data_IF_159059289525
#
_entry.id   IF_159059289525
#
_cell.length_a   1.000
_cell.length_b   1.000
_cell.length_c   1.000
_cell.angle_alpha   90.00
_cell.angle_beta   90.00
_cell.angle_gamma   90.00
#
_symmetry.space_group_name_H-M   'P 1'
#
loop_
_entity.id
_entity.type
_entity.pdbx_description
1 polymer ?
#
# COMPACT_ATOMS: atom_id res chain seq x y z
N UNK A 1 -2.97 -13.59 25.21
CA UNK A 1 -1.43 -13.09 24.54
C UNK A 1 -1.86 -11.37 24.21
N UNK A 2 -0.72 -10.96 24.42
CA UNK A 2 -0.67 -9.66 24.55
C UNK A 2 -1.57 -8.96 23.28
N UNK A 3 -1.95 -8.24 22.72
CA UNK A 3 -2.75 -8.04 21.08
C UNK A 3 -1.28 -6.51 20.87
N UNK A 4 -0.54 -6.01 21.56
CA UNK A 4 0.36 -5.34 21.74
C UNK A 4 1.67 -5.94 20.46
N UNK A 5 1.84 -5.33 19.54
CA UNK A 5 3.13 -5.47 19.08
C UNK A 5 4.28 -4.29 19.79
N UNK A 6 5.63 -4.53 20.00
CA UNK A 6 6.62 -3.67 21.02
C UNK A 6 6.95 -2.56 20.38
N UNK A 7 7.81 -1.65 21.10
CA UNK A 7 8.28 -0.21 20.29
C UNK A 7 8.95 -0.37 19.24
N UNK A 8 10.13 -1.58 19.60
CA UNK A 8 11.23 -1.91 18.90
C UNK A 8 10.76 -2.47 17.45
N UNK A 9 9.92 -3.20 17.72
CA UNK A 9 9.44 -4.05 16.44
C UNK A 9 8.56 -2.89 15.46
N UNK A 10 7.66 -2.23 15.99
CA UNK A 10 7.14 -1.04 15.53
C UNK A 10 7.81 -0.10 14.85
N UNK A 11 8.96 0.29 15.30
CA UNK A 11 10.06 1.41 15.00
C UNK A 11 11.16 0.48 13.92
N UNK A 12 11.29 -0.19 13.79
CA UNK A 12 11.90 -1.20 12.73
C UNK A 12 11.06 -1.69 11.57
N UNK A 13 9.57 -1.91 11.67
CA UNK A 13 8.63 -1.96 9.95
C UNK A 13 8.37 -0.78 9.62
N UNK A 14 8.62 0.45 10.78
CA UNK A 14 8.07 1.54 10.01
C UNK A 14 9.03 2.05 8.83
N UNK A 15 10.89 1.91 9.64
CA UNK A 15 11.99 2.10 8.97
C UNK A 15 12.08 1.54 7.70
N UNK A 16 11.70 0.06 7.54
CA UNK A 16 12.03 -0.91 6.30
C UNK A 16 10.88 -0.30 5.34
N UNK A 17 9.79 -0.26 5.83
CA UNK A 17 8.26 -0.27 4.80
C UNK A 17 8.55 1.61 4.58
N UNK A 18 8.78 2.55 4.90
CA UNK A 18 9.39 3.60 4.40
C UNK A 18 10.65 3.66 3.01
N UNK A 19 11.96 2.96 3.60
CA UNK A 19 12.70 2.54 2.32
C UNK A 19 12.35 1.96 1.78
N UNK A 20 12.19 0.75 1.79
CA UNK A 20 11.48 -0.01 0.90
C UNK A 20 10.44 0.32 0.00
N UNK A 21 8.93 1.13 0.36
CA UNK A 21 8.41 1.81 -0.81
C UNK A 21 8.82 2.70 -1.38
N UNK A 22 9.62 3.81 -0.63
CA UNK A 22 10.67 4.76 -1.46
C UNK A 22 11.18 4.26 -3.09
N UNK A 23 11.98 2.42 -2.50
CA UNK A 23 12.13 1.55 -3.54
C UNK A 23 11.94 1.31 -4.74
N UNK A 24 10.60 1.14 -3.90
CA UNK A 24 9.40 1.26 -5.42
C UNK A 24 9.03 2.31 -6.38
N UNK A 25 8.65 3.19 -5.64
CA UNK A 25 8.11 4.34 -6.62
C UNK A 25 8.63 4.95 -7.36
N UNK A 26 10.07 4.73 -7.03
CA UNK A 26 11.06 5.83 -7.99
C UNK A 26 12.48 5.13 -8.57
N UNK A 27 13.09 5.63 -8.98
CA UNK A 27 14.85 5.23 -9.41
C UNK A 27 15.51 5.24 -8.37
N UNK A 28 16.21 4.41 -7.71
CA UNK A 28 16.81 4.83 -6.44
C UNK A 28 18.47 5.68 -6.89
N UNK A 29 18.16 7.12 -6.52
CA UNK A 29 19.46 7.65 -7.18
C UNK A 29 20.76 7.42 -6.50
N UNK A 30 21.73 7.65 -7.22
CA UNK A 30 23.19 7.28 -6.84
C UNK A 30 23.75 7.34 -5.09
N UNK A 31 23.02 8.54 -4.62
CA UNK A 31 23.10 8.66 -2.86
C UNK A 31 22.16 8.07 -2.62
N UNK A 32 20.95 7.78 -3.01
CA UNK A 32 20.34 6.47 -2.24
C UNK A 32 20.79 5.16 -2.15
N UNK A 33 21.44 5.18 -3.08
CA UNK A 33 22.34 3.38 -3.31
C UNK A 33 23.33 3.39 -2.15
N UNK A 34 24.08 4.46 -1.84
CA UNK A 34 25.03 4.72 -1.31
C UNK A 34 24.85 4.23 0.00
N UNK A 35 23.67 5.00 0.40
CA UNK A 35 23.06 5.29 1.65
C UNK A 35 22.53 3.60 1.98
N UNK A 36 21.79 3.13 1.57
CA UNK A 36 21.36 1.63 1.21
C UNK A 36 22.63 0.46 1.70
N UNK A 37 23.17 0.59 0.81
CA UNK A 37 24.56 0.07 1.25
C UNK A 37 25.50 0.43 2.00
N UNK A 38 25.49 1.25 2.40
CA UNK A 38 26.25 1.77 3.61
C UNK A 38 25.89 1.71 5.19
N UNK A 39 24.62 1.47 5.04
CA UNK A 39 23.64 0.73 6.16
C UNK A 39 23.57 -0.63 6.04
N UNK A 40 23.52 -1.52 5.28
CA UNK A 40 23.05 -2.81 5.11
C UNK A 40 23.37 -3.99 6.06
N UNK A 41 24.77 -3.84 6.74
CA UNK A 41 25.06 -4.31 7.70
C UNK A 41 23.96 -4.14 8.83
N UNK A 42 23.57 -2.90 9.12
CA UNK A 42 22.29 -2.64 9.88
C UNK A 42 20.71 -2.85 9.74
N UNK A 43 20.79 -3.39 8.68
CA UNK A 43 19.29 -3.68 8.13
C UNK A 43 18.51 -4.28 9.28
N UNK A 44 17.29 -3.99 9.64
CA UNK A 44 17.23 -4.71 10.77
C UNK A 44 16.13 -6.26 10.31
N UNK A 45 17.35 -7.16 11.21
CA UNK A 45 16.95 -8.10 11.50
C UNK A 45 15.59 -8.70 12.05
N UNK A 46 14.30 -9.49 11.63
CA UNK A 46 13.33 -9.69 12.12
C UNK A 46 13.21 -11.31 12.58
N UNK A 47 13.03 -11.51 13.93
CA UNK A 47 13.08 -12.75 14.28
C UNK A 47 11.57 -12.81 15.55
N UNK A 48 10.93 -13.23 14.93
CA UNK A 48 9.83 -13.82 16.16
C UNK A 48 10.02 -14.93 16.56
N UNK A 49 10.42 -14.79 18.22
CA UNK A 49 10.66 -16.05 18.91
C UNK A 49 9.99 -17.66 19.02
N UNK A 50 8.59 -17.21 18.89
CA UNK A 50 7.42 -18.44 19.05
C UNK A 50 6.52 -18.08 17.91
N UNK A 51 6.87 -18.16 16.84
CA UNK A 51 5.81 -17.95 15.31
C UNK A 51 4.96 -19.50 15.87
N UNK A 52 3.43 -18.82 15.26
CA UNK A 52 2.57 -20.35 15.17
C UNK A 52 3.11 -21.13 14.78
N UNK A 53 2.63 -22.61 14.88
CA UNK A 53 3.60 -23.66 13.86
C UNK A 53 2.99 -23.93 12.53
N UNK A 54 1.61 -23.35 12.22
CA UNK A 54 1.26 -23.25 11.00
C UNK A 54 2.03 -21.88 10.06
N UNK A 55 2.91 -21.29 10.40
CA UNK A 55 3.66 -20.02 9.89
C UNK A 55 5.16 -20.15 10.20
N UNK A 56 5.57 -21.64 10.61
CA UNK A 56 6.83 -21.77 10.38
C UNK A 56 7.91 -21.63 9.57
N UNK A 57 7.40 -22.77 8.76
CA UNK A 57 8.24 -22.04 7.14
C UNK A 57 7.91 -20.91 6.75
N UNK A 58 6.48 -20.12 6.50
CA UNK A 58 7.00 -18.99 6.25
C UNK A 58 7.83 -17.97 7.46
N UNK A 59 7.92 -18.12 8.53
CA UNK A 59 8.89 -17.21 9.41
C UNK A 59 10.08 -17.87 8.84
N UNK A 60 10.45 -18.86 8.10
CA UNK A 60 11.91 -19.50 8.16
C UNK A 60 12.36 -18.59 6.67
N UNK A 61 11.51 -18.87 5.55
CA UNK A 61 11.30 -18.54 4.27
C UNK A 61 11.36 -16.48 4.35
N UNK A 62 11.01 -15.93 4.85
CA UNK A 62 11.04 -14.38 5.44
C UNK A 62 12.61 -14.35 5.85
N UNK A 63 13.40 -15.17 6.94
CA UNK A 63 14.75 -14.98 7.29
C UNK A 63 15.45 -15.59 5.87
N UNK A 64 15.31 -16.27 5.59
CA UNK A 64 15.99 -16.69 4.08
C UNK A 64 15.96 -16.04 3.42
N UNK A 65 14.92 -15.33 2.54
CA UNK A 65 14.74 -13.89 1.90
C UNK A 65 15.47 -12.23 2.60
N UNK A 66 15.56 -12.42 3.85
CA UNK A 66 16.08 -11.64 4.45
C UNK A 66 17.75 -11.62 4.49
N UNK A 67 18.49 -12.59 4.45
CA UNK A 67 19.96 -12.99 4.22
C UNK A 67 19.98 -13.00 2.77
N UNK A 68 19.37 -13.68 1.57
CA UNK A 68 19.30 -13.44 0.49
C UNK A 68 19.69 -11.82 0.07
N UNK A 69 18.56 -10.95 0.39
CA UNK A 69 18.14 -9.74 -0.03
C UNK A 69 19.26 -9.28 0.45
N UNK A 70 20.20 -9.07 1.52
CA UNK A 70 21.25 -8.51 2.19
C UNK A 70 22.11 -8.67 1.50
N UNK A 71 22.91 -10.30 1.06
CA UNK A 71 23.38 -10.46 -0.13
C UNK A 71 23.48 -10.00 -1.20
N UNK A 72 22.09 -9.88 -1.98
CA UNK A 72 22.68 -9.59 -3.24
C UNK A 72 22.41 -8.21 -3.28
N UNK A 73 22.10 -7.49 -2.20
CA UNK A 73 22.63 -5.59 -2.30
C UNK A 73 23.91 -5.22 -1.72
N UNK A 74 24.72 -6.67 -0.99
CA UNK A 74 26.43 -6.70 -1.13
C UNK A 74 26.94 -6.91 -2.12
N UNK A 75 26.64 -7.97 -3.39
CA UNK A 75 26.86 -8.22 -4.36
C UNK A 75 26.79 -7.24 -5.48
N UNK A 76 25.44 -6.79 -5.45
CA UNK A 76 25.49 -5.46 -6.23
C UNK A 76 25.90 -4.27 -6.01
N UNK A 77 26.68 -4.05 -4.60
CA UNK A 77 27.88 -2.60 -4.66
C UNK A 77 29.14 -3.53 -5.00
N UNK A 78 29.65 -4.58 -4.21
CA UNK A 78 30.79 -4.97 -4.64
C UNK A 78 31.07 -5.00 -5.86
N UNK A 79 30.35 -5.63 -6.73
CA UNK A 79 30.23 -5.88 -8.66
C UNK A 79 30.69 -4.54 -9.50
N UNK A 80 30.27 -3.81 -8.35
CA UNK A 80 29.82 -2.02 -8.96
C UNK A 80 28.74 -2.06 -10.09
N UNK A 81 27.88 -2.60 -9.90
CA UNK A 81 26.61 -2.47 -10.81
C UNK A 81 26.12 -1.04 -10.86
N UNK A 82 26.35 -1.42 -12.30
CA UNK A 82 26.03 0.55 -13.20
C UNK A 82 24.40 0.85 -12.84
N UNK A 83 24.80 1.83 -12.43
CA UNK A 83 23.47 2.59 -12.42
C UNK A 83 22.23 2.59 -13.27
N UNK A 84 22.79 3.01 -14.49
CA UNK A 84 21.56 2.52 -15.78
C UNK A 84 21.31 1.63 -16.15
N UNK A 85 22.03 0.40 -15.63
CA UNK A 85 21.24 -0.77 -15.90
C UNK A 85 20.49 -1.12 -14.37
N UNK A 86 20.61 -0.73 -13.28
CA UNK A 86 19.50 -0.57 -12.17
C UNK A 86 18.37 0.09 -12.97
N UNK A 87 18.27 1.26 -13.41
CA UNK A 87 17.85 1.91 -13.71
C UNK A 87 16.69 1.38 -14.44
N UNK A 88 17.13 0.68 -15.92
CA UNK A 88 17.27 -0.48 -17.12
C UNK A 88 15.97 -0.95 -16.73
N UNK A 89 16.56 -2.21 -15.26
CA UNK A 89 16.02 -3.20 -14.71
C UNK A 89 14.62 -2.80 -14.62
N UNK A 90 14.50 -1.65 -13.66
CA UNK A 90 13.40 -0.98 -12.74
C UNK A 90 12.42 -0.68 -13.64
N UNK A 91 12.87 -0.08 -15.12
CA UNK A 91 12.14 0.08 -15.93
C UNK A 91 11.35 -1.42 -16.69
N UNK A 92 12.18 -1.77 -17.03
CA UNK A 92 11.49 -3.42 -17.44
C UNK A 92 10.77 -3.90 -16.49
N UNK A 93 11.40 -4.27 -15.22
CA UNK A 93 9.85 -4.44 -13.93
C UNK A 93 9.27 -4.10 -13.94
N UNK A 94 8.49 -2.65 -13.72
CA UNK A 94 7.33 -2.11 -13.41
C UNK A 94 7.01 -1.00 -14.24
N UNK A 95 7.67 -0.59 -15.42
CA UNK A 95 7.50 0.36 -16.40
C UNK A 95 6.01 0.61 -17.24
N UNK A 96 5.78 1.35 -18.10
CA UNK A 96 4.59 1.83 -18.15
C UNK A 96 4.74 1.25 -20.26
N UNK A 97 5.60 0.27 -20.62
CA UNK A 97 6.22 0.22 -21.47
C UNK A 97 5.50 -1.20 -22.02
N UNK A 98 5.24 -2.10 -23.05
CA UNK A 98 4.74 -3.20 -23.92
C UNK A 98 5.80 -4.16 -23.06
N UNK A 99 6.85 -3.73 -22.93
CA UNK A 99 7.98 -5.01 -21.68
C UNK A 99 8.09 -5.56 -20.29
N UNK A 100 6.66 -4.72 -20.26
CA UNK A 100 6.82 -4.64 -18.29
C UNK A 100 6.93 -5.95 -18.08
N UNK A 101 7.06 -6.63 -16.74
CA UNK A 101 7.03 -7.84 -16.49
C UNK A 101 6.16 -8.21 -14.99
N UNK A 102 6.13 -6.98 -14.17
CA UNK A 102 5.00 -7.20 -13.13
C UNK A 102 5.09 -5.63 -13.23
N UNK A 103 3.18 -5.83 -12.55
CA UNK A 103 2.63 -4.72 -12.56
C UNK A 103 2.99 -4.19 -10.96
N UNK A 104 3.07 -3.43 -10.30
CA UNK A 104 3.27 -2.77 -9.13
C UNK A 104 1.74 -2.42 -8.44
N UNK A 105 0.77 -2.14 -9.54
CA UNK A 105 -0.72 -2.00 -8.86
C UNK A 105 -1.34 -3.12 -8.39
N UNK A 106 -2.14 -2.89 -6.68
CA UNK A 106 -3.00 -4.29 -7.04
C UNK A 106 -4.02 -4.36 -7.87
N UNK A 107 -4.64 -2.99 -8.09
CA UNK A 107 -6.10 -3.53 -8.95
C UNK A 107 -5.78 -4.64 -10.27
N UNK A 108 -3.98 -4.40 -10.39
CA UNK A 108 -4.18 -5.64 -11.94
C UNK A 108 -4.02 -6.76 -11.27
N UNK A 109 -3.77 -6.94 -10.30
CA UNK A 109 -3.54 -8.62 -9.39
C UNK A 109 -4.97 -9.27 -8.96
N UNK A 110 -5.91 -8.04 -8.94
CA UNK A 110 -7.16 -8.55 -7.73
C UNK A 110 -8.13 -8.01 -8.32
N UNK A 111 -8.50 -6.79 -9.21
CA UNK A 111 -9.77 -6.56 -9.93
C UNK A 111 -10.01 -7.46 -11.18
N UNK A 112 -11.37 -7.53 -10.77
CA UNK A 112 -12.27 -8.70 -12.18
C UNK A 112 -11.61 -8.16 -13.66
N UNK A 113 -11.45 -7.05 -13.85
CA UNK A 113 -10.99 -6.80 -15.05
C UNK A 113 -9.48 -6.45 -15.13
N UNK A 114 -8.80 -6.58 -14.11
CA UNK A 114 -7.24 -6.18 -14.16
C UNK A 114 -6.76 -4.85 -14.63
N UNK A 115 -7.80 -3.54 -14.37
CA UNK A 115 -7.24 -2.09 -15.13
C UNK A 115 -7.06 -1.67 -13.61
N UNK A 116 -5.88 -0.39 -14.04
CA UNK A 116 -5.66 0.15 -13.32
C UNK A 116 -6.33 1.66 -13.37
N UNK A 117 -6.71 1.78 -11.59
CA UNK A 117 -7.75 2.72 -11.03
C UNK A 117 -8.49 2.07 -10.73
N UNK A 118 -8.70 1.05 -10.37
CA UNK A 118 -10.16 0.59 -9.78
C UNK A 118 -10.56 0.67 -8.72
N UNK A 119 -11.65 0.47 -8.51
CA UNK A 119 -12.03 0.11 -6.84
C UNK A 119 -11.35 0.28 -5.68
N UNK A 120 -10.04 -0.54 -5.81
CA UNK A 120 -8.74 -0.90 -5.28
C UNK A 120 -8.16 0.57 -4.58
N UNK A 121 -7.80 1.20 -5.81
CA UNK A 121 -7.53 2.63 -5.49
C UNK A 121 -7.92 3.51 -4.68
N UNK A 122 -9.29 3.84 -4.85
CA UNK A 122 -10.30 4.38 -3.90
C UNK A 122 -10.44 3.69 -2.17
N UNK A 123 -10.07 2.64 -2.25
CA UNK A 123 -10.20 1.89 -0.89
C UNK A 123 -8.90 2.21 -0.07
N UNK A 124 -7.73 2.45 -0.73
CA UNK A 124 -6.23 2.58 -0.23
C UNK A 124 -6.63 3.78 0.07
N UNK A 125 -6.65 5.04 -1.06
CA UNK A 125 -7.36 6.47 -0.29
C UNK A 125 -8.00 6.63 0.93
N UNK A 126 -9.30 5.55 0.76
CA UNK A 126 -9.93 5.62 2.24
C UNK A 126 -9.18 5.29 3.44
N UNK A 127 -8.58 4.23 3.64
CA UNK A 127 -7.52 3.92 4.51
C UNK A 127 -6.87 5.17 5.05
N UNK A 128 -5.97 5.60 3.55
CA UNK A 128 -5.25 7.01 3.92
C UNK A 128 -6.02 8.20 4.88
N UNK A 129 -6.91 8.25 4.83
CA UNK A 129 -7.81 9.16 5.28
C UNK A 129 -8.66 8.59 6.89
N UNK A 130 -8.43 7.60 7.09
CA UNK A 130 -8.74 6.72 8.71
C UNK A 130 -7.69 7.12 9.38
N UNK A 131 -6.60 7.13 8.75
CA UNK A 131 -4.79 7.59 9.29
C UNK A 131 -4.67 8.95 9.72
N UNK A 132 -5.62 10.03 9.57
CA UNK A 132 -5.76 11.58 9.22
C UNK A 132 -4.53 12.19 8.03
N UNK A 133 -4.70 10.98 7.10
CA UNK A 133 -3.01 10.99 5.59
C UNK A 133 -3.69 11.41 4.80
N UNK A 134 -3.33 12.13 3.51
CA UNK A 134 -3.39 11.80 2.50
C UNK A 134 -2.37 10.74 1.61
N UNK A 135 -3.03 10.38 0.54
CA UNK A 135 -1.83 9.62 -0.46
C UNK A 135 -1.02 10.64 -1.02
N UNK A 136 -0.13 9.81 -1.05
CA UNK A 136 1.16 11.23 -1.85
C UNK A 136 0.74 10.72 -3.18
N UNK A 137 0.88 12.64 -3.87
CA UNK A 137 1.08 12.68 -5.57
C UNK A 137 -0.85 12.45 -5.73
N UNK A 138 -1.55 12.61 -4.90
CA UNK A 138 -3.20 12.99 -5.83
C UNK A 138 -2.37 13.40 -7.41
N UNK A 139 -2.89 12.11 -8.24
CA UNK A 139 -2.91 12.64 -9.69
C UNK A 139 -1.70 12.03 -10.55
N UNK A 140 -0.05 11.82 -9.87
CA UNK A 140 0.68 11.00 -10.43
C UNK A 140 0.77 9.24 -10.83
N UNK A 141 0.06 9.00 -9.76
CA UNK A 141 0.66 7.24 -9.50
C UNK A 141 -1.32 7.08 -8.53
N UNK A 142 -1.26 5.91 -9.51
CA UNK A 142 -2.70 5.61 -8.52
C UNK A 142 -2.20 4.61 -7.21
N UNK A 143 -3.46 5.02 -6.20
CA UNK A 143 -2.73 5.16 -4.67
C UNK A 143 -2.45 3.59 -4.08
N UNK A 144 -2.96 2.51 -5.15
CA UNK A 144 -2.83 1.46 -5.08
C UNK A 144 -1.42 0.61 -5.72
N UNK A 145 -0.43 1.30 -5.45
CA UNK A 145 1.08 1.10 -5.89
C UNK A 145 1.43 0.68 -5.09
N UNK A 146 2.35 -0.73 -4.98
CA UNK A 146 3.01 -1.14 -4.11
C UNK A 146 3.64 -0.55 -2.94
N UNK A 147 4.60 0.57 -3.74
CA UNK A 147 5.12 1.28 -2.44
C UNK A 147 4.15 2.42 -1.51
N UNK A 148 3.26 2.55 -2.33
CA UNK A 148 2.72 3.48 -1.69
C UNK A 148 2.01 2.80 -0.57
N UNK A 149 1.40 1.52 -0.88
CA UNK A 149 0.84 0.35 0.18
C UNK A 149 2.03 0.48 1.28
N UNK A 150 3.01 -0.42 1.24
CA UNK A 150 4.25 0.11 2.12
C UNK A 150 4.89 1.46 2.63
N UNK A 151 4.36 2.60 1.96
CA UNK A 151 4.53 4.18 3.05
C UNK A 151 3.36 3.39 3.89
N UNK A 152 2.02 3.34 3.56
CA UNK A 152 0.87 3.40 4.11
C UNK A 152 1.31 2.02 5.70
N UNK A 153 1.81 1.06 5.36
CA UNK A 153 2.14 0.12 6.51
C UNK A 153 3.21 1.50 7.63
N UNK A 154 4.05 1.80 7.03
CA UNK A 154 5.55 2.35 7.38
C UNK A 154 4.54 3.81 8.44
N UNK A 155 3.33 4.45 7.74
CA UNK A 155 3.06 5.46 8.63
C UNK A 155 1.88 4.97 9.94
N UNK A 156 1.11 3.88 9.89
CA UNK A 156 0.66 3.25 10.35
C UNK A 156 1.55 2.78 11.45
N UNK A 157 2.77 1.99 11.62
CA UNK A 157 4.08 1.74 12.08
C UNK A 157 3.75 2.97 13.02
N UNK A 158 4.88 4.34 12.47
CA UNK A 158 4.79 4.87 13.27
C UNK A 158 3.52 5.78 14.41
N UNK A 159 2.68 5.90 13.82
CA UNK A 159 1.29 6.09 14.68
C UNK A 159 1.20 5.36 15.78
N UNK A 160 1.07 3.88 15.98
CA UNK A 160 1.12 3.00 16.45
C UNK A 160 2.76 3.42 17.85
N UNK A 161 3.28 3.16 17.58
CA UNK A 161 4.55 3.76 18.13
C UNK A 161 4.76 5.07 19.24
N UNK A 162 4.23 6.27 18.36
CA UNK A 162 4.00 7.48 18.92
C UNK A 162 2.58 7.54 19.76
N UNK A 163 1.67 6.95 19.94
CA UNK A 163 1.01 6.53 20.89
C UNK A 163 1.40 6.26 21.70
N UNK A 164 2.33 4.92 21.51
CA UNK A 164 2.72 3.86 22.66
C UNK A 164 3.66 4.80 23.82
N UNK A 165 4.71 5.62 23.20
CA UNK A 165 5.44 6.59 24.12
C UNK A 165 4.38 7.28 24.62
N UNK A 166 3.46 7.51 24.04
CA UNK A 166 2.44 9.05 24.88
C UNK A 166 1.30 7.84 26.08
N UNK A 167 1.30 7.03 26.10
CA UNK A 167 0.54 6.17 26.85
C UNK A 167 -1.02 6.58 26.25
N UNK A 168 -1.29 6.72 25.06
CA UNK A 168 -2.51 6.94 24.00
C UNK A 168 -3.24 5.81 24.01
N UNK A 169 -3.24 4.40 24.81
CA UNK A 169 -3.44 3.15 24.37
C UNK A 169 -4.82 3.02 23.35
N UNK A 170 -5.41 3.92 23.61
CA UNK A 170 -6.72 3.85 22.93
C UNK A 170 -6.83 4.43 21.37
N UNK A 171 -5.36 5.14 20.70
CA UNK A 171 -5.21 5.69 19.85
C UNK A 171 -4.30 4.48 19.15
N UNK A 172 -3.61 3.62 20.01
CA UNK A 172 -2.89 2.92 19.66
C UNK A 172 -3.82 1.69 18.73
N UNK A 173 -4.60 1.17 20.29
CA UNK A 173 -5.72 0.53 19.07
C UNK A 173 -6.53 0.95 17.82
N UNK A 174 -7.07 1.95 18.11
CA UNK A 174 -7.33 2.28 16.99
C UNK A 174 -6.82 1.96 15.35
N UNK A 175 -5.71 2.89 15.56
CA UNK A 175 -4.60 2.88 14.71
C UNK A 175 -3.78 1.68 13.97
N UNK A 176 -4.11 0.49 15.13
CA UNK A 176 -3.63 -1.09 14.90
C UNK A 176 -4.75 -1.46 14.24
N UNK A 177 -6.07 -1.00 14.32
CA UNK A 177 -6.96 -1.85 13.70
C UNK A 177 -7.10 -1.86 12.21
N UNK A 178 -7.21 -0.40 11.91
CA UNK A 178 -6.96 0.29 10.60
C UNK A 178 -5.67 -0.35 9.78
N UNK A 179 -4.62 -0.55 10.23
CA UNK A 179 -3.40 -0.74 9.61
C UNK A 179 -3.78 -2.73 9.49
N UNK A 180 -4.23 -3.43 10.27
CA UNK A 180 -4.72 -4.57 10.43
C UNK A 180 -5.37 -5.35 9.40
N UNK A 181 -6.81 -4.31 9.25
CA UNK A 181 -7.79 -4.23 8.09
C UNK A 181 -7.21 -3.79 6.70
N UNK A 182 -6.16 -3.05 6.85
CA UNK A 182 -5.65 -2.31 5.76
C UNK A 182 -4.48 -4.07 4.88
N UNK A 183 -4.01 -4.67 6.18
CA UNK A 183 -2.81 -5.77 5.65
C UNK A 183 -3.56 -6.87 4.84
N UNK A 184 -4.55 -7.28 5.61
CA UNK A 184 -5.41 -8.15 5.55
C UNK A 184 -6.59 -7.78 4.15
N UNK A 185 -6.72 -6.97 4.05
CA UNK A 185 -7.53 -6.12 2.50
C UNK A 185 -7.07 -6.16 1.47
N UNK A 186 -5.99 -5.86 1.52
CA UNK A 186 -4.84 -4.98 0.35
C UNK A 186 -3.67 -6.01 0.25
N UNK A 187 -3.02 -5.44 0.84
CA UNK A 187 -1.45 -5.74 0.33
C UNK A 187 -0.71 -7.77 0.45
N UNK A 188 -1.77 -8.51 1.67
CA UNK A 188 -1.66 -9.60 1.63
C UNK A 188 -2.51 -10.49 0.45
N UNK A 189 -3.02 -9.96 -0.11
CA UNK A 189 -3.31 -10.89 -1.39
C UNK A 189 -2.79 -10.82 -2.85
N UNK A 190 -2.16 -9.71 -2.94
CA UNK A 190 -0.82 -10.03 -3.85
C UNK A 190 0.07 -9.49 -4.36
N UNK A 191 1.12 -9.01 -2.97
CA UNK A 191 2.24 -8.62 -2.47
C UNK A 191 3.20 -9.76 -2.43
N UNK A 192 2.82 -10.82 -1.90
CA UNK A 192 3.49 -12.10 -1.67
C UNK A 192 3.81 -12.45 -2.99
N UNK A 193 2.95 -13.11 -4.09
CA UNK A 193 3.25 -13.66 -5.36
C UNK A 193 3.84 -12.49 -6.20
N UNK A 194 3.38 -10.81 -6.12
CA UNK A 194 4.02 -10.25 -6.87
C UNK A 194 5.80 -10.08 -6.75
N UNK A 195 6.33 -9.97 -5.53
CA UNK A 195 7.41 -9.62 -4.94
C UNK A 195 8.51 -11.17 -5.17
N UNK A 196 7.34 -12.33 -5.20
CA UNK A 196 8.25 -13.61 -5.45
C UNK A 196 8.31 -13.48 -6.96
N UNK A 197 7.67 -13.30 -8.07
CA UNK A 197 7.53 -12.93 -9.38
C UNK A 197 8.58 -11.80 -9.84
N UNK A 198 8.65 -10.70 -9.23
CA UNK A 198 9.58 -9.41 -9.45
C UNK A 198 11.39 -9.74 -9.10
N UNK A 199 11.39 -10.71 -7.80
CA UNK A 199 12.69 -10.91 -7.62
C UNK A 199 13.17 -12.16 -9.08
N UNK A 200 12.07 -12.79 -9.70
CA UNK A 200 12.55 -13.89 -10.73
C UNK A 200 12.91 -13.25 -11.78
N UNK A 201 11.85 -12.33 -12.44
CA UNK A 201 12.35 -11.09 -13.44
C UNK A 201 13.43 -10.55 -13.66
N UNK A 202 13.52 -9.71 -12.05
CA UNK A 202 14.31 -8.60 -12.51
C UNK A 202 16.36 -9.11 -12.56
N UNK A 203 16.82 -8.62 -13.73
CA UNK A 203 17.75 -8.86 -14.07
C UNK A 203 19.45 -7.85 -13.10
N UNK A 204 19.20 -7.36 -12.24
CA UNK A 204 19.57 -6.59 -11.66
C UNK A 204 19.98 -7.60 -10.10
N UNK A 205 21.20 -7.82 -9.66
CA UNK A 205 21.37 -7.96 -8.11
C UNK A 205 20.72 -6.58 -7.06
N UNK A 206 20.46 -6.09 -7.47
CA UNK A 206 19.94 -4.48 -6.81
C UNK A 206 18.87 -5.04 -6.54
N UNK A 207 17.94 -4.98 -7.44
CA UNK A 207 16.49 -5.17 -7.72
C UNK A 207 16.15 -6.26 -7.29
N UNK A 208 16.23 -7.54 -7.81
CA UNK A 208 16.88 -8.95 -6.45
C UNK A 208 16.41 -8.41 -5.31
N UNK A 209 17.65 -7.90 -4.69
CA UNK A 209 17.54 -8.01 -3.62
C UNK A 209 16.58 -6.92 -2.73
N UNK A 210 16.33 -5.84 -3.39
CA UNK A 210 15.37 -5.27 -3.00
C UNK A 210 13.76 -6.00 -2.89
N UNK A 211 13.59 -6.79 -4.03
CA UNK A 211 12.15 -7.18 -3.59
C UNK A 211 12.28 -9.15 -3.03
N UNK A 212 13.51 -9.23 -2.74
CA UNK A 212 13.68 -10.40 -1.74
C UNK A 212 13.57 -9.07 -0.04
N UNK A 213 13.98 -8.56 0.26
CA UNK A 213 14.14 -7.71 1.24
C UNK A 213 12.23 -7.16 1.73
N UNK A 214 11.80 -6.53 0.58
CA UNK A 214 10.55 -6.19 0.15
C UNK A 214 9.62 -7.96 0.98
N UNK A 215 9.92 -9.00 0.70
CA UNK A 215 9.68 -10.02 0.88
C UNK A 215 9.63 -10.06 2.20
N UNK A 216 10.58 -10.44 2.50
CA UNK A 216 11.10 -10.46 4.31
C UNK A 216 10.37 -9.61 5.44
N UNK A 217 10.65 -8.08 4.76
CA UNK A 217 9.55 -7.06 5.61
C UNK A 217 8.38 -7.47 5.68
N UNK A 218 7.94 -7.77 4.93
CA UNK A 218 6.42 -7.89 4.56
C UNK A 218 5.41 -9.45 5.27
N UNK A 219 6.67 -10.19 5.32
CA UNK A 219 6.28 -11.73 5.50
C UNK A 219 6.59 -12.13 7.04
N UNK A 220 7.41 -10.88 7.65
CA UNK A 220 7.70 -11.05 8.93
C UNK A 220 6.73 -10.11 9.85
N UNK A 221 6.26 -9.09 9.17
CA UNK A 221 5.04 -8.68 9.37
C UNK A 221 3.90 -9.21 9.67
N UNK A 222 3.80 -9.94 8.71
CA UNK A 222 2.45 -11.00 8.62
C UNK A 222 1.94 -11.98 9.93
N UNK A 223 3.29 -12.53 9.80
CA UNK A 223 3.72 -13.07 10.93
C UNK A 223 3.72 -12.81 12.38
N UNK A 224 4.14 -11.65 12.23
CA UNK A 224 4.28 -10.79 13.66
C UNK A 224 2.69 -10.39 14.23
N UNK A 225 1.68 -9.71 13.00
CA UNK A 225 0.28 -10.35 13.23
C UNK A 225 -0.39 -10.97 13.83
N UNK A 226 0.41 -12.20 13.46
CA UNK A 226 -0.56 -13.61 13.72
C UNK A 226 -0.32 -13.48 14.78
N UNK A 227 1.01 -13.65 15.26
CA UNK A 227 1.07 -14.21 16.68
C UNK A 227 0.83 -13.17 17.90
N UNK A 228 0.76 -12.03 17.20
CA UNK A 228 -0.08 -11.28 18.49
C UNK A 228 -1.71 -11.75 18.30
N UNK A 229 -2.36 -12.49 17.59
CA UNK A 229 -3.11 -12.85 17.43
C UNK A 229 -3.97 -11.64 16.92
N UNK A 230 -3.78 -11.07 15.65
CA UNK A 230 -4.28 -9.78 15.30
C UNK A 230 -5.21 -10.09 14.01
N UNK A 231 -4.39 -10.83 13.09
CA UNK A 231 -4.22 -12.02 11.83
C UNK A 231 -4.62 -13.16 11.88
N UNK A 232 -5.35 -13.64 11.54
CA UNK A 232 -5.49 -15.54 11.35
C UNK A 232 -4.77 -16.26 10.83
N UNK A 233 -3.73 -17.20 10.66
CA UNK A 233 -2.67 -17.60 10.40
C UNK A 233 -2.70 -18.26 9.37
N UNK A 234 -4.28 -19.03 8.78
CA UNK A 234 -4.60 -19.61 7.69
C UNK A 234 -4.87 -18.22 6.73
N UNK A 235 -5.32 -17.26 6.90
CA UNK A 235 -5.54 -16.12 5.99
C UNK A 235 -3.69 -15.74 5.83
N UNK A 236 -3.01 -15.78 6.49
CA UNK A 236 -1.66 -15.66 6.15
C UNK A 236 -1.38 -16.60 5.05
N UNK A 237 -1.38 -17.67 5.53
CA UNK A 237 -0.83 -18.80 4.91
C UNK A 237 -1.21 -18.73 3.28
N UNK A 238 -2.66 -18.46 3.38
CA UNK A 238 -3.56 -18.27 1.99
C UNK A 238 -3.16 -17.47 1.32
N UNK A 239 -2.62 -15.69 1.89
CA UNK A 239 -2.12 -15.29 0.87
C UNK A 239 -0.84 -15.48 0.40
N UNK A 240 0.16 -15.72 1.03
CA UNK A 240 1.28 -16.29 0.33
C UNK A 240 1.74 -17.42 0.00
N UNK A 241 0.15 -18.35 -0.16
CA UNK A 241 -0.09 -19.22 -1.29
C UNK A 241 -0.38 -19.14 -2.57
N UNK A 242 -1.24 -18.00 -2.45
CA UNK A 242 -2.11 -17.08 -3.92
C UNK A 242 -0.94 -17.29 -4.61
N UNK A 243 -1.54 -17.65 -6.21
CA UNK A 243 -0.74 -17.75 -7.22
C UNK A 243 -0.51 -16.20 -7.62
N UNK A 244 0.66 -15.66 -8.58
CA UNK A 244 1.11 -14.36 -9.53
C UNK A 244 -0.49 -14.31 -10.25
N UNK A 245 -1.23 -13.46 -10.15
CA UNK A 245 -1.69 -12.79 -11.22
C UNK A 245 -1.96 -11.73 -11.95
N UNK A 246 -0.80 -10.87 -11.95
CA UNK A 246 -0.25 -9.56 -12.79
C UNK A 246 -0.35 -9.85 -14.18
N UNK A 247 0.62 -9.16 -15.23
CA UNK A 247 1.24 -9.24 -16.24
C UNK A 247 1.51 -11.08 -16.83
N UNK A 248 0.69 -11.41 -17.57
CA UNK A 248 0.80 -12.89 -18.11
C UNK A 248 1.23 -12.75 -19.53
N UNK A 249 2.03 -13.56 -19.90
CA UNK A 249 1.96 -13.68 -21.60
C UNK A 249 0.48 -13.37 -22.64
N UNK A 250 -0.57 -13.77 -22.23
CA UNK A 250 -1.56 -13.76 -22.47
C UNK A 250 -2.24 -12.47 -22.48
N UNK A 251 -1.78 -11.44 -21.83
CA UNK A 251 -2.06 -10.18 -21.58
C UNK A 251 -1.32 -8.87 -22.78
N UNK A 252 -0.16 -10.00 -23.50
CA UNK A 252 0.64 -9.07 -24.15
C UNK A 252 0.04 -8.88 -25.75
N UNK A 253 -1.19 -9.74 -25.92
CA UNK A 253 -1.63 -9.69 -27.25
C UNK A 253 -3.08 -8.70 -27.58
N UNK A 254 -3.45 -8.40 -26.07
CA UNK A 254 -4.63 -7.63 -25.92
C UNK A 254 -4.12 -6.13 -25.76
N UNK A 255 -3.10 -5.68 -25.54
CA UNK A 255 -1.91 -4.35 -25.35
C UNK A 255 -1.83 -3.53 -26.44
N UNK A 256 -2.43 -3.62 -27.68
CA UNK A 256 -2.62 -2.60 -28.95
C UNK A 256 -3.59 -1.60 -28.51
N UNK A 257 -4.18 -1.26 -27.13
CA UNK A 257 -4.81 -0.06 -26.31
C UNK A 257 -4.30 0.34 -25.64
N UNK A 258 -3.33 1.07 -25.31
CA UNK A 258 -2.57 2.13 -24.16
C UNK A 258 -2.73 1.75 -22.88
N UNK A 259 -1.81 0.89 -22.36
CA UNK A 259 -1.42 1.07 -20.67
C UNK A 259 -0.77 2.01 -20.72
N UNK A 260 -1.87 2.89 -20.04
CA UNK A 260 -0.58 4.56 -19.25
C UNK A 260 -1.25 5.77 -20.43
N UNK A 261 -2.62 6.00 -20.73
CA UNK A 261 -3.08 6.97 -21.00
C UNK A 261 -3.96 7.15 -19.70
N UNK A 262 -3.24 8.46 -19.10
CA UNK A 262 -3.93 8.97 -18.32
C UNK A 262 -5.15 9.42 -19.03
N UNK A 263 -6.88 9.24 -19.25
CA UNK A 263 -7.72 9.83 -19.37
C UNK A 263 -8.27 11.07 -18.95
N UNK A 264 -8.73 11.67 -19.97
CA UNK A 264 -8.96 13.18 -19.92
C UNK A 264 -9.69 13.26 -18.73
N UNK A 265 -9.87 13.67 -17.91
CA UNK A 265 -10.79 13.86 -16.45
C UNK A 265 -12.42 14.28 -17.16
N UNK A 266 -13.23 13.35 -16.95
CA UNK A 266 -14.47 14.04 -17.53
C UNK A 266 -15.15 14.10 -18.15
N UNK A 267 -14.96 12.70 -18.91
CA UNK A 267 -16.05 11.93 -20.23
C UNK A 267 -16.39 10.75 -19.41
N UNK A 268 -17.18 10.45 -18.12
CA UNK A 268 -17.81 9.38 -18.22
C UNK A 268 -18.68 8.38 -19.53
N UNK A 269 -17.40 7.37 -19.96
CA UNK A 269 -18.27 6.29 -20.44
C UNK A 269 -19.26 5.61 -19.90
N UNK A 270 -20.87 5.40 -19.92
CA UNK A 270 -21.89 4.83 -19.71
C UNK A 270 -21.65 3.51 -18.92
N UNK A 271 -22.09 3.38 -17.73
CA UNK A 271 -21.71 2.23 -16.89
C UNK A 271 -23.04 1.36 -17.44
N UNK A 272 -22.70 0.33 -17.95
CA UNK A 272 -23.44 -0.82 -18.48
C UNK A 272 -23.47 -1.96 -16.73
N UNK A 273 -24.44 -0.76 -16.00
CA UNK A 273 -24.88 -2.30 -14.86
C UNK A 273 -24.52 -2.73 -14.17
N UNK A 274 -23.39 -2.59 -12.63
CA UNK A 274 -23.36 -3.43 -11.59
C UNK A 274 -23.74 -2.82 -10.30
N UNK A 275 -24.82 -1.88 -11.08
CA UNK A 275 -24.85 -1.81 -8.71
C UNK A 275 -26.11 -2.22 -8.55
N UNK A 276 -25.80 -3.31 -8.19
CA UNK A 276 -27.08 -4.21 -7.24
C UNK A 276 -26.71 -5.02 -6.55
N UNK A 277 -25.90 -4.41 -5.46
CA UNK A 277 -26.12 -4.52 -3.71
C UNK A 277 -25.05 -4.02 -2.64
N UNK A 278 -25.84 -3.40 -2.18
CA UNK A 278 -25.29 -2.57 -0.87
C UNK A 278 -26.71 -1.42 -0.27
N UNK A 279 -28.11 -2.21 -0.33
CA UNK A 279 -29.29 -1.43 0.78
C UNK A 279 -29.90 -2.32 1.57
N UNK A 280 -30.01 -2.93 2.40
CA UNK A 280 -31.01 -3.22 4.03
C UNK A 280 -30.08 -3.61 5.13
N UNK A 281 -30.58 -3.17 6.03
CA UNK A 281 -31.16 -2.50 6.74
C UNK A 281 -31.60 -1.53 7.55
N UNK A 282 -32.76 -0.39 7.88
CA UNK A 282 -33.34 0.30 8.94
C UNK A 282 -34.65 0.84 8.64
N UNK A 283 -35.74 0.36 9.72
CA UNK A 283 -37.12 0.36 9.36
C UNK A 283 -37.47 1.67 9.64
N UNK A 284 -38.54 1.91 8.67
CA UNK A 284 -40.05 2.62 8.86
C UNK A 284 -39.97 4.16 9.82
N UNK A 285 -40.69 4.97 8.77
CA UNK A 285 -41.81 5.61 8.71
C UNK A 285 -43.23 6.11 7.81
N UNK A 286 -44.34 5.48 7.66
CA UNK A 286 -45.19 6.10 7.03
C UNK A 286 -45.59 7.48 6.95
N UNK A 287 -46.08 8.76 6.32
CA UNK A 287 -46.41 9.82 6.51
C UNK A 287 -46.29 10.39 5.00
N UNK A 288 -47.52 10.55 4.85
CA UNK A 288 -48.09 11.13 3.79
C UNK A 288 -48.01 12.71 3.00
N UNK A 289 -48.02 13.28 1.72
CA UNK A 289 -48.69 13.87 1.10
C UNK A 289 -48.32 15.64 1.42
N UNK A 290 -48.64 16.24 0.39
CA UNK A 290 -48.80 17.95 -0.19
C UNK A 290 -47.78 18.81 0.68
N UNK A 291 -47.99 19.29 -0.24
CA UNK A 291 -46.90 20.92 -0.89
C UNK A 291 -48.65 21.33 -1.48
N UNK A 292 -48.98 22.54 -1.40
CA UNK A 292 -48.11 23.35 -1.90
C UNK A 292 -48.24 25.45 -0.99
N UNK A 293 -47.77 25.95 -1.49
CA UNK A 293 -47.96 27.29 -1.76
C UNK A 293 -46.84 28.37 -0.81
N UNK A 294 -46.01 29.13 -1.93
CA UNK A 294 -45.98 30.98 -1.55
C UNK A 294 -46.73 31.11 -2.03
N UNK A 295 -47.03 32.63 -1.61
CA UNK A 295 -46.74 33.82 -2.27
C UNK A 295 -45.93 34.98 -1.64
N UNK A 296 -45.37 35.81 -2.37
CA UNK A 296 -44.87 37.46 -2.34
C UNK A 296 -44.53 38.07 -1.44
N UNK A 297 -43.28 38.53 -0.79
CA UNK A 297 -43.11 39.90 -0.67
C UNK A 297 -44.17 40.78 0.02
N UNK A 298 -43.58 42.25 0.79
CA UNK A 298 -42.70 43.22 0.51
C UNK A 298 -41.96 44.02 1.68
N UNK A 299 -40.01 43.78 1.70
CA UNK A 299 -39.84 45.35 2.07
C UNK A 299 -40.04 45.74 3.72
N UNK A 300 -38.80 45.99 3.75
CA UNK A 300 -38.66 47.07 4.39
C UNK A 300 -36.98 47.80 4.39
N UNK A 301 -36.77 48.77 4.18
CA UNK A 301 -35.17 49.40 3.36
C UNK A 301 -35.09 50.58 4.73
N UNK A 302 -34.66 51.26 5.23
CA UNK A 302 -34.05 51.67 5.85
C UNK A 302 -32.70 51.58 6.74
N UNK A 303 -31.79 51.79 6.69
CA UNK A 303 -30.82 53.14 5.84
C UNK A 303 -30.27 53.58 7.49
N UNK A 304 -29.25 53.14 7.55
CA UNK A 304 -27.72 54.10 7.76
C UNK A 304 -26.25 54.03 8.33
N UNK A 305 -26.10 54.50 7.33
CA UNK A 305 -24.01 54.47 7.14
C UNK A 305 -23.73 55.24 8.59
N UNK A 306 -22.34 54.52 8.89
CA UNK A 306 -21.83 55.38 9.90
C UNK A 306 -20.73 54.69 10.36
N UNK A 307 -19.55 54.62 9.16
CA UNK A 307 -18.04 54.40 9.77
C UNK A 307 -17.65 55.69 10.23
N UNK A 308 -16.39 55.66 11.47
CA UNK A 308 -15.14 55.75 11.61
C UNK A 308 -14.90 56.10 12.87
N UNK A 309 -13.44 55.75 13.22
CA UNK A 309 -13.12 55.39 14.10
C UNK A 309 -12.39 56.08 15.04
N UNK A 310 -12.36 55.74 16.74
CA UNK A 310 -10.23 56.04 16.98
C UNK A 310 -10.59 56.02 18.38
N UNK A 311 -10.08 55.44 19.31
CA UNK A 311 -10.03 55.51 20.85
C UNK A 311 -10.60 54.65 21.80
#
# INVERSE_FOLDING_TARGET
MSQLIDAPSLDTFAASFLVLGRLHLGHATPDTRREVYTNLSDWPFWNEPNPHPELASLHADAHAALTRGTDLLQRSWESHEEDSTIRMDQDFLYGVSATARVSPFESVHVGEEQLVFDTETIQVRWYYSQLGLRAPQLHTEPDDHLGLEFAFLSQGCQQMLSALDAGRIEDYHRVRDIVVAFTREHPLRWIPATLREAEVQAQTAWMQGVEALSYAAFASWCVTLSTRGLLPAAEVTSGFAAPYRGITAGHKGVATGKFGDPGVPGVTRDAGSTAARLRHDLPGDSGTSSEPGTPDNPENRSDRTGETPSL
#
